data_IF_534954918842
#
_entry.id   IF_534954918842
#
_cell.length_a   1.000
_cell.length_b   1.000
_cell.length_c   1.000
_cell.angle_alpha   90.00
_cell.angle_beta   90.00
_cell.angle_gamma   90.00
#
_symmetry.space_group_name_H-M   'P 1'
#
loop_
_entity.id
_entity.type
_entity.pdbx_description
1 polymer ?
#
# COMPACT_ATOMS: atom_id res chain seq x y z
N UNK A 1 4.49 7.14 10.25
CA UNK A 1 3.45 6.99 9.06
C UNK A 1 3.07 5.77 9.11
N UNK A 2 3.29 5.00 8.89
CA UNK A 2 2.82 3.61 8.96
C UNK A 2 2.29 3.17 10.14
N UNK A 3 2.82 2.91 11.42
CA UNK A 3 2.26 2.83 12.55
C UNK A 3 0.21 3.28 12.66
N UNK A 4 1.03 5.06 12.32
CA UNK A 4 -0.70 5.59 12.61
C UNK A 4 -2.04 5.08 11.35
N UNK A 5 -1.09 4.82 9.97
CA UNK A 5 -1.93 3.65 9.24
C UNK A 5 -2.19 2.28 9.66
N UNK A 6 -1.56 2.16 10.39
CA UNK A 6 -1.83 0.40 10.75
C UNK A 6 -2.92 0.63 11.97
N UNK A 7 -2.73 1.32 12.71
CA UNK A 7 -3.26 1.47 14.06
C UNK A 7 -5.09 1.81 13.58
N UNK A 8 -5.15 2.55 12.51
CA UNK A 8 -6.36 2.66 11.56
C UNK A 8 -6.84 1.22 10.76
N UNK A 9 -6.15 0.68 10.08
CA UNK A 9 -6.55 -0.45 9.45
C UNK A 9 -6.90 -1.21 10.41
N UNK A 10 -6.30 -1.65 11.54
CA UNK A 10 -6.77 -2.51 12.93
C UNK A 10 -8.06 -2.41 13.42
N UNK A 11 -8.40 -0.88 13.91
CA UNK A 11 -9.59 -0.80 14.15
C UNK A 11 -10.46 -1.13 13.76
N UNK A 12 -10.66 -1.32 11.99
CA UNK A 12 -11.86 -1.38 11.54
C UNK A 12 -11.47 -3.07 10.92
N UNK A 13 -10.56 -3.54 10.96
CA UNK A 13 -10.26 -5.18 10.70
C UNK A 13 -11.51 -5.83 11.08
N UNK A 14 -11.72 -7.06 9.91
CA UNK A 14 -12.39 -8.42 10.85
C UNK A 14 -11.23 -9.07 11.70
N UNK A 15 -11.90 -9.60 12.24
CA UNK A 15 -11.39 -10.46 13.81
C UNK A 15 -9.94 -11.84 13.43
N UNK A 16 -10.50 -12.16 11.76
CA UNK A 16 -9.93 -13.07 10.80
C UNK A 16 -8.65 -12.47 9.94
N UNK A 17 -8.85 -11.28 10.04
CA UNK A 17 -7.75 -10.26 9.10
C UNK A 17 -6.34 -9.85 9.74
N UNK A 18 -5.28 -10.39 9.62
CA UNK A 18 -4.02 -9.53 10.14
C UNK A 18 -3.59 -8.41 9.08
N UNK A 19 -2.84 -7.48 10.04
CA UNK A 19 -2.25 -6.88 8.82
C UNK A 19 -1.33 -6.31 9.42
N UNK A 20 0.05 -6.65 8.42
CA UNK A 20 1.36 -6.68 8.44
C UNK A 20 1.45 -4.63 7.93
N UNK A 21 2.06 -4.10 8.50
CA UNK A 21 1.79 -2.87 8.34
C UNK A 21 3.77 -2.85 7.74
N UNK A 22 4.28 -2.53 6.81
CA UNK A 22 5.38 -2.17 6.42
C UNK A 22 5.90 -0.79 5.83
N UNK A 23 6.98 -0.43 5.96
CA UNK A 23 7.59 0.69 5.34
C UNK A 23 9.13 0.16 4.74
N UNK A 24 9.15 0.76 2.60
CA UNK A 24 9.68 0.32 2.50
C UNK A 24 11.05 1.22 2.57
N UNK A 25 12.24 0.15 2.80
CA UNK A 25 13.75 0.82 2.56
C UNK A 25 14.07 2.25 1.55
N UNK A 26 13.36 1.78 0.72
CA UNK A 26 13.95 2.81 -0.11
C UNK A 26 12.43 4.11 -0.35
N UNK A 27 12.95 5.05 -1.11
CA UNK A 27 12.20 6.26 -1.54
C UNK A 27 12.16 7.67 -0.40
N UNK A 28 11.68 8.88 -0.90
CA UNK A 28 11.51 9.47 0.14
C UNK A 28 10.67 9.31 1.43
N UNK A 29 10.71 10.36 2.60
CA UNK A 29 10.13 10.04 3.85
C UNK A 29 8.94 10.32 3.58
N UNK A 30 8.60 11.52 2.76
CA UNK A 30 6.66 11.63 2.51
C UNK A 30 7.11 11.61 0.66
N UNK A 31 5.70 11.85 0.36
CA UNK A 31 5.12 11.94 -0.91
C UNK A 31 4.61 12.99 -1.36
N UNK A 32 5.49 14.17 -2.14
CA UNK A 32 4.80 15.53 -1.96
C UNK A 32 4.85 15.81 -3.89
N UNK A 33 4.55 15.08 -4.38
CA UNK A 33 4.63 15.35 -5.98
C UNK A 33 4.88 14.41 -6.80
N UNK A 34 5.04 14.18 -8.13
CA UNK A 34 5.50 13.33 -9.10
C UNK A 34 6.54 12.88 -8.93
N UNK A 35 7.84 13.73 -8.84
CA UNK A 35 9.17 13.23 -8.82
C UNK A 35 9.30 11.93 -7.32
N UNK A 36 8.62 12.53 -6.04
CA UNK A 36 8.85 11.53 -5.00
C UNK A 36 7.68 10.37 -5.55
N UNK A 37 6.75 10.46 -6.41
CA UNK A 37 6.01 9.25 -6.59
C UNK A 37 7.03 8.37 -7.13
N UNK A 38 7.79 8.71 -8.16
CA UNK A 38 8.35 8.08 -9.05
C UNK A 38 9.48 7.27 -8.70
N UNK A 39 10.60 7.60 -7.22
CA UNK A 39 11.20 7.57 -6.42
C UNK A 39 10.70 6.33 -5.58
N UNK A 40 9.23 6.31 -4.85
CA UNK A 40 8.83 5.49 -4.03
C UNK A 40 8.55 4.38 -4.92
N UNK A 41 7.97 4.02 -5.82
CA UNK A 41 7.81 2.82 -6.68
C UNK A 41 8.48 2.09 -6.48
N UNK A 42 9.87 1.90 -6.99
CA UNK A 42 10.29 0.78 -6.71
C UNK A 42 10.48 0.02 -5.32
N UNK A 43 10.74 0.69 -4.47
CA UNK A 43 10.48 0.35 -2.93
C UNK A 43 9.45 -0.57 -3.04
N UNK A 44 8.14 0.08 -3.05
CA UNK A 44 6.87 0.07 -3.07
C UNK A 44 6.30 -1.64 -3.26
N UNK A 45 6.96 -1.56 -4.78
CA UNK A 45 6.99 -3.20 -5.50
C UNK A 45 7.28 -3.84 -4.27
N UNK A 46 9.25 -4.13 -4.23
CA UNK A 46 9.77 -4.66 -3.30
C UNK A 46 9.04 -5.44 -2.35
N UNK A 47 8.35 -4.07 -1.49
CA UNK A 47 7.51 -4.83 -0.41
C UNK A 47 6.15 -5.92 -0.59
N UNK A 48 5.78 -4.91 -1.46
CA UNK A 48 3.99 -5.83 -2.37
C UNK A 48 4.85 -7.07 -2.09
N UNK A 49 5.91 -7.29 -3.15
CA UNK A 49 6.45 -8.45 -3.88
C UNK A 49 6.70 -9.75 -1.97
N UNK A 50 7.15 -8.89 -1.64
CA UNK A 50 7.89 -9.62 -0.43
C UNK A 50 6.69 -9.96 0.82
N UNK A 51 5.34 -9.16 0.80
CA UNK A 51 4.18 -9.52 1.94
C UNK A 51 3.95 -10.77 0.82
N UNK A 52 3.57 -10.53 -0.30
CA UNK A 52 3.04 -11.56 -1.10
C UNK A 52 3.73 -12.81 -0.79
N UNK A 53 5.25 -13.00 -1.34
CA UNK A 53 5.98 -14.19 -1.07
C UNK A 53 5.89 -14.48 0.56
N UNK A 54 5.46 -13.89 1.34
CA UNK A 54 5.20 -14.32 2.91
C UNK A 54 4.00 -14.85 3.08
N UNK A 55 3.18 -14.65 2.21
CA UNK A 55 1.79 -15.43 2.38
C UNK A 55 0.48 -14.53 2.29
N UNK A 56 0.43 -12.80 2.12
CA UNK A 56 -0.40 -12.09 2.02
C UNK A 56 -1.22 -12.51 1.13
N UNK A 57 -2.78 -12.27 1.21
CA UNK A 57 -4.02 -12.72 0.06
C UNK A 57 -4.39 -11.39 -0.41
N UNK A 58 -3.77 -9.93 -0.22
CA UNK A 58 -4.26 -8.94 -0.80
C UNK A 58 -2.70 -7.43 -0.21
N UNK A 59 -2.64 -6.29 -0.73
CA UNK A 59 -1.80 -5.43 -0.73
C UNK A 59 -2.50 -3.80 -0.40
N UNK A 60 -2.32 -3.29 0.56
CA UNK A 60 -3.23 -1.70 0.31
C UNK A 60 -1.92 -0.63 0.43
N UNK A 61 -2.14 0.24 -0.65
CA UNK A 61 -0.97 1.71 -1.04
C UNK A 61 -1.51 2.16 -0.37
N UNK A 62 -1.06 2.84 0.88
CA UNK A 62 -1.20 3.60 2.11
C UNK A 62 -0.64 5.01 1.85
N UNK A 63 -1.06 5.15 0.60
CA UNK A 63 -0.65 6.67 -0.19
C UNK A 63 -1.88 7.36 -0.57
N UNK A 64 -2.46 8.31 -0.52
CA UNK A 64 -3.34 9.39 -1.36
C UNK A 64 -3.46 9.38 -2.59
N UNK A 65 -2.03 9.39 -3.08
CA UNK A 65 -1.77 9.70 -4.80
C UNK A 65 -1.97 8.00 -5.29
N UNK A 66 -2.13 7.17 -4.48
CA UNK A 66 -2.65 5.82 -5.22
C UNK A 66 -0.75 4.75 -5.68
N UNK A 67 -0.07 5.60 -5.18
CA UNK A 67 1.52 6.05 -5.90
C UNK A 67 1.71 4.19 -6.31
N UNK A 68 1.86 4.22 -7.85
CA UNK A 68 2.57 2.97 -8.74
C UNK A 68 1.46 2.09 -8.21
N UNK A 69 0.61 2.28 -8.12
CA UNK A 69 -0.81 0.91 -8.00
C UNK A 69 -1.37 0.47 -9.33
N UNK A 70 -1.27 1.43 -10.45
CA UNK A 70 -1.11 0.06 -11.58
C UNK A 70 0.00 -0.60 -12.19
N UNK A 71 1.23 -0.28 -11.76
CA UNK A 71 2.30 -1.18 -11.75
C UNK A 71 2.84 -1.81 -10.77
N UNK A 72 1.75 -2.12 -9.16
CA UNK A 72 2.05 -3.28 -8.18
C UNK A 72 0.72 -3.88 -9.25
N UNK A 73 -0.54 -3.51 -9.43
CA UNK A 73 -1.74 -4.71 -9.74
C UNK A 73 -0.61 -5.42 -11.07
N UNK A 74 -0.15 -5.01 -12.09
CA UNK A 74 0.42 -5.69 -13.01
C UNK A 74 1.99 -6.62 -12.77
N UNK A 75 1.94 -6.68 -11.30
CA UNK A 75 3.34 -7.01 -11.15
C UNK A 75 2.96 -8.36 -9.97
N UNK A 76 1.76 -8.11 -9.04
CA UNK A 76 1.27 -8.51 -8.23
C UNK A 76 0.37 -9.45 -8.42
N UNK A 77 0.30 -11.05 -8.37
CA UNK A 77 -0.65 -12.29 -8.36
C UNK A 77 -2.24 -11.97 -7.50
N UNK A 78 -1.96 -11.07 -6.55
CA UNK A 78 -2.80 -10.62 -5.50
C UNK A 78 -3.40 -9.52 -5.61
N UNK A 79 -4.60 -9.09 -4.96
CA UNK A 79 -5.56 -7.49 -5.15
C UNK A 79 -4.43 -6.98 -4.56
N UNK A 80 -4.29 -5.87 -5.39
CA UNK A 80 -3.95 -4.31 -4.73
C UNK A 80 -4.85 -3.34 -4.67
N UNK A 81 -4.85 -2.76 -4.05
CA UNK A 81 -5.53 -1.45 -3.28
C UNK A 81 -5.02 -0.34 -3.17
N UNK A 82 -5.38 0.66 -3.66
CA UNK A 82 -5.13 2.13 -3.24
C UNK A 82 -6.19 2.71 -2.75
N UNK A 83 -5.76 3.59 -1.01
CA UNK A 83 -6.51 4.33 -0.20
C UNK A 83 -7.52 5.34 -0.84
N UNK A 84 -6.91 5.71 -1.72
CA UNK A 84 -7.71 6.97 -2.70
C UNK A 84 -8.62 6.20 -3.55
N UNK A 85 -8.42 5.14 -4.20
CA UNK A 85 -9.74 4.68 -5.15
C UNK A 85 -10.52 4.19 -4.32
N UNK A 86 -10.15 3.57 -3.12
CA UNK A 86 -11.29 2.90 -2.12
C UNK A 86 -12.19 4.11 -1.74
N UNK A 87 -11.27 5.21 -1.04
CA UNK A 87 -12.26 5.76 -0.76
C UNK A 87 -13.43 6.62 -1.53
N UNK A 88 -12.88 7.12 -2.66
CA UNK A 88 -13.80 7.47 -3.34
C UNK A 88 -14.66 6.89 -4.41
N UNK A 89 -14.41 5.20 -4.56
CA UNK A 89 -15.57 4.01 -4.42
C UNK A 89 -16.85 4.51 -3.16
N UNK A 90 -16.30 4.37 -2.07
CA UNK A 90 -16.92 4.58 -0.80
C UNK A 90 -18.15 5.24 -0.81
N UNK A 91 -17.36 6.61 -1.33
CA UNK A 91 -18.17 8.05 -1.04
C UNK A 91 -18.95 8.20 -2.32
N UNK A 92 -19.33 7.42 -3.36
CA UNK A 92 -19.79 7.21 -4.52
C UNK A 92 -21.54 6.68 -4.56
#
# INVERSE_FOLDING_TARGET
MTETVAAAGRSVARVSTEIFAVTSSMGPVSIEGYYDEALAVPGLLVEIAAGERAGAQAAIIACFDDTGLDAARAMAAIPVIGICEAALSVAS
#
